data_IF_377148397749
#
_entry.id   IF_377148397749
#
_cell.length_a   1.000
_cell.length_b   1.000
_cell.length_c   1.000
_cell.angle_alpha   90.00
_cell.angle_beta   90.00
_cell.angle_gamma   90.00
#
_symmetry.space_group_name_H-M   'P 1'
#
loop_
_entity.id
_entity.type
_entity.pdbx_description
1 polymer ?
#
# COMPACT_ATOMS: atom_id res chain seq x y z
N UNK A 1 -25.12 3.50 49.89
CA UNK A 1 -25.26 4.38 48.62
C UNK A 1 -26.66 4.31 48.55
N UNK A 2 -27.82 5.29 48.54
CA UNK A 2 -29.41 5.15 48.83
C UNK A 2 -29.80 4.42 47.18
N UNK A 3 -29.79 3.45 46.57
CA UNK A 3 -30.27 2.76 45.46
C UNK A 3 -31.66 3.49 45.23
N UNK A 4 -32.57 3.87 46.14
CA UNK A 4 -33.95 3.92 46.38
C UNK A 4 -34.78 4.86 45.05
N UNK A 5 -33.64 5.64 44.07
CA UNK A 5 -34.28 6.82 43.43
C UNK A 5 -33.94 6.64 41.97
N UNK A 6 -33.09 5.53 42.05
CA UNK A 6 -32.47 5.32 40.54
C UNK A 6 -33.93 4.70 39.79
N UNK A 7 -34.10 5.48 38.29
CA UNK A 7 -34.67 5.00 37.25
C UNK A 7 -34.21 3.44 35.89
N UNK A 8 -34.34 2.95 37.02
CA UNK A 8 -33.23 1.33 36.31
C UNK A 8 -33.56 1.23 34.96
N UNK A 9 -34.31 1.52 34.31
CA UNK A 9 -35.11 1.59 33.52
C UNK A 9 -33.84 2.66 32.03
N UNK A 10 -33.79 4.10 32.47
CA UNK A 10 -33.05 5.54 32.20
C UNK A 10 -31.72 4.59 32.31
N UNK A 11 -31.39 4.48 33.72
CA UNK A 11 -29.44 4.21 33.57
C UNK A 11 -29.21 2.84 32.61
N UNK A 12 -30.39 1.99 32.00
CA UNK A 12 -30.15 0.69 31.92
C UNK A 12 -29.73 0.87 29.93
N UNK A 13 -30.68 2.03 29.59
CA UNK A 13 -30.79 3.03 28.10
C UNK A 13 -29.31 3.43 28.16
N UNK A 14 -29.67 4.59 28.66
CA UNK A 14 -27.68 5.06 29.25
C UNK A 14 -26.77 4.51 29.16
N UNK A 15 -26.33 3.31 29.55
CA UNK A 15 -25.53 2.62 29.66
C UNK A 15 -25.28 1.81 28.37
N UNK A 16 -26.46 1.15 27.67
CA UNK A 16 -26.45 0.89 26.29
C UNK A 16 -26.09 2.19 25.31
N UNK A 17 -26.68 3.34 25.10
CA UNK A 17 -26.28 4.43 24.29
C UNK A 17 -24.55 4.42 24.34
N UNK A 18 -24.05 4.60 25.87
CA UNK A 18 -23.06 5.17 25.59
C UNK A 18 -21.90 3.51 25.23
N UNK A 19 -22.36 1.81 25.57
CA UNK A 19 -21.85 0.75 24.57
C UNK A 19 -22.27 1.22 23.29
N UNK A 20 -22.77 1.18 22.73
CA UNK A 20 -23.02 1.08 20.83
C UNK A 20 -22.39 2.45 20.85
N UNK A 21 -22.57 3.58 21.20
CA UNK A 21 -21.35 4.81 20.77
C UNK A 21 -20.12 4.58 20.70
N UNK A 22 -19.27 3.20 22.15
CA UNK A 22 -18.23 3.26 21.68
C UNK A 22 -17.70 2.38 20.92
N UNK A 23 -18.60 1.25 21.15
CA UNK A 23 -18.33 0.27 20.15
C UNK A 23 -18.26 0.49 18.36
N UNK A 24 -19.60 1.76 17.97
CA UNK A 24 -19.11 2.10 16.98
C UNK A 24 -18.16 2.90 16.76
N UNK A 25 -17.64 4.15 17.44
CA UNK A 25 -16.38 4.20 17.06
C UNK A 25 -14.95 3.78 17.08
N UNK A 26 -15.18 2.40 17.90
CA UNK A 26 -14.03 1.70 17.52
C UNK A 26 -14.20 0.79 16.05
N UNK A 27 -15.19 0.58 16.00
CA UNK A 27 -15.41 -0.17 14.99
C UNK A 27 -15.04 0.99 13.45
N UNK A 28 -15.58 2.34 13.79
CA UNK A 28 -15.09 2.82 12.30
C UNK A 28 -13.60 3.51 12.35
N UNK A 29 -12.97 3.64 13.78
CA UNK A 29 -11.51 3.50 13.98
C UNK A 29 -10.68 2.54 13.33
N UNK A 30 -10.89 1.23 13.52
CA UNK A 30 -10.37 0.14 13.07
C UNK A 30 -10.77 -0.29 11.42
N UNK A 31 -11.98 0.31 11.01
CA UNK A 31 -12.03 0.02 9.62
C UNK A 31 -11.08 1.23 8.86
N UNK A 32 -11.22 2.51 9.55
CA UNK A 32 -10.48 3.49 8.64
C UNK A 32 -8.65 2.90 8.63
N UNK A 33 -8.13 2.49 9.97
CA UNK A 33 -6.86 2.36 9.99
C UNK A 33 -6.46 1.07 9.40
N UNK A 34 -7.54 -0.12 8.85
CA UNK A 34 -6.96 -1.00 7.98
C UNK A 34 -7.01 -0.47 6.26
N UNK A 35 -8.08 0.65 6.51
CA UNK A 35 -8.10 0.86 4.82
C UNK A 35 -7.06 1.81 4.54
N UNK A 36 -6.96 2.82 5.33
CA UNK A 36 -5.85 3.61 5.20
C UNK A 36 -4.28 2.91 4.62
N UNK A 37 -4.00 1.88 6.04
CA UNK A 37 -2.85 1.12 5.92
C UNK A 37 -3.09 0.27 4.63
N UNK A 38 -4.08 -0.85 4.13
CA UNK A 38 -3.99 -0.96 2.73
C UNK A 38 -3.67 -0.20 1.66
N UNK A 39 -4.55 0.99 1.58
CA UNK A 39 -4.68 1.80 0.20
C UNK A 39 -2.61 2.64 0.07
N UNK A 40 -2.57 3.02 1.38
CA UNK A 40 -0.81 3.05 1.54
C UNK A 40 -0.24 2.22 1.08
N UNK A 41 -0.09 0.65 1.26
CA UNK A 41 0.61 -0.16 1.01
C UNK A 41 0.02 -0.21 -1.27
N UNK A 42 -0.75 -0.31 -1.39
CA UNK A 42 -0.97 -0.18 -2.84
C UNK A 42 -0.27 0.50 -3.30
N UNK A 43 -0.35 2.04 -2.68
CA UNK A 43 -0.04 3.11 -3.45
C UNK A 43 1.90 3.43 -3.57
N UNK A 44 2.30 2.82 -2.32
CA UNK A 44 3.44 2.40 -2.42
C UNK A 44 4.06 1.65 -3.75
N UNK A 45 3.56 0.32 -3.43
CA UNK A 45 3.99 -0.72 -4.53
C UNK A 45 3.88 0.22 -5.95
N UNK A 46 2.50 0.44 -6.19
CA UNK A 46 1.88 1.12 -7.86
C UNK A 46 3.35 2.22 -8.01
N UNK A 47 4.00 3.28 -7.02
CA UNK A 47 4.36 4.22 -6.99
C UNK A 47 6.18 3.77 -7.80
N UNK A 48 6.39 2.66 -6.33
CA UNK A 48 7.85 1.71 -7.00
C UNK A 48 7.24 1.13 -8.55
N UNK A 49 6.50 0.20 -8.98
CA UNK A 49 6.49 -0.43 -10.20
C UNK A 49 6.30 0.45 -11.03
N UNK A 50 5.68 1.71 -11.28
CA UNK A 50 5.74 2.79 -12.00
C UNK A 50 7.25 3.68 -12.77
N UNK A 51 7.86 3.62 -11.04
CA UNK A 51 8.74 4.34 -11.21
C UNK A 51 9.93 3.05 -12.02
N UNK A 52 10.01 1.96 -11.35
CA UNK A 52 11.01 0.68 -12.30
C UNK A 52 10.57 0.62 -13.74
N UNK A 53 9.10 1.04 -14.53
CA UNK A 53 8.88 1.09 -15.39
C UNK A 53 9.38 2.14 -16.13
N UNK A 54 8.92 3.41 -15.99
CA UNK A 54 9.68 4.45 -16.18
C UNK A 54 11.06 4.54 -16.81
N UNK A 55 11.77 3.86 -15.82
CA UNK A 55 13.78 3.52 -15.82
C UNK A 55 13.44 2.23 -16.84
N UNK A 56 12.96 1.65 -17.11
CA UNK A 56 12.56 0.58 -18.42
C UNK A 56 12.19 1.30 -19.54
N UNK A 57 11.62 2.18 -19.72
CA UNK A 57 11.27 2.53 -21.02
C UNK A 57 11.87 3.91 -21.17
N UNK A 58 12.83 4.12 -20.49
CA UNK A 58 14.03 4.94 -20.97
C UNK A 58 14.71 4.59 -22.55
N UNK A 59 14.40 5.58 -23.47
CA UNK A 59 14.95 5.37 -24.71
C UNK A 59 17.09 4.70 -24.72
N UNK A 60 17.43 5.80 -23.20
CA UNK A 60 19.13 5.36 -23.55
C UNK A 60 19.15 4.14 -23.53
N UNK A 61 18.20 3.00 -22.64
CA UNK A 61 18.78 1.84 -23.00
C UNK A 61 20.05 1.07 -22.21
N UNK A 62 19.75 2.21 -20.62
CA UNK A 62 21.34 1.70 -20.02
C UNK A 62 20.72 0.81 -18.96
N UNK A 63 21.71 -0.30 -18.25
CA UNK A 63 21.38 -0.73 -17.46
C UNK A 63 20.95 0.05 -15.44
N UNK A 64 19.68 -0.53 -15.20
CA UNK A 64 20.02 0.53 -13.71
C UNK A 64 19.84 -0.86 -12.43
N UNK A 65 19.94 -0.19 -11.48
CA UNK A 65 20.18 -0.98 -9.90
C UNK A 65 18.82 -0.29 -9.62
N UNK A 66 18.28 -1.96 -9.30
CA UNK A 66 17.11 -2.00 -8.39
C UNK A 66 17.33 -2.68 -7.15
N UNK A 67 17.30 -2.12 -5.62
CA UNK A 67 17.69 -2.33 -4.42
C UNK A 67 16.39 -3.30 -4.15
N UNK A 68 16.02 -3.92 -3.62
CA UNK A 68 14.99 -4.31 -2.49
C UNK A 68 15.47 -5.05 -1.27
N UNK A 69 16.10 -4.08 0.21
CA UNK A 69 16.02 -4.45 1.42
C UNK A 69 18.48 -4.80 0.83
N UNK A 70 18.60 -5.74 1.28
CA UNK A 70 19.88 -6.10 0.94
C UNK A 70 20.45 -6.73 -0.40
N UNK A 71 19.54 -6.91 -1.24
CA UNK A 71 19.41 -7.12 -3.09
C UNK A 71 19.37 -6.14 -3.31
N UNK A 72 20.28 -6.71 -4.49
CA UNK A 72 20.59 -5.47 -5.51
C UNK A 72 20.38 -6.83 -6.60
N UNK A 73 19.74 -6.01 -8.07
CA UNK A 73 19.73 -6.56 -9.14
C UNK A 73 20.02 -5.82 -10.34
N UNK A 74 20.86 -5.19 -11.65
CA UNK A 74 21.04 -4.73 -12.09
C UNK A 74 19.87 -5.09 -13.60
N UNK A 75 19.01 -4.09 -13.78
CA UNK A 75 18.14 -4.29 -14.74
C UNK A 75 18.20 -4.14 -16.25
N UNK A 76 17.41 -4.58 -17.01
CA UNK A 76 17.77 -3.80 -18.63
C UNK A 76 16.32 -4.07 -18.82
N UNK A 77 15.90 -3.35 -19.87
CA UNK A 77 14.85 -3.63 -21.11
C UNK A 77 14.96 -4.53 -21.95
N UNK A 78 14.34 -6.09 -21.95
CA UNK A 78 14.50 -6.82 -23.08
C UNK A 78 14.25 -6.56 -24.43
N UNK A 79 13.35 -5.02 -24.62
CA UNK A 79 13.32 -4.23 -25.81
C UNK A 79 14.56 -4.00 -26.66
N UNK A 80 15.33 -3.45 -25.22
CA UNK A 80 17.03 -2.76 -26.14
C UNK A 80 18.05 -4.06 -26.07
N UNK A 81 17.81 -4.96 -25.03
CA UNK A 81 18.35 -6.22 -25.78
C UNK A 81 18.59 -6.72 -26.86
N UNK A 82 17.31 -6.87 -27.45
CA UNK A 82 16.71 -7.70 -28.81
C UNK A 82 16.92 -6.43 -30.13
N UNK A 83 17.83 -4.89 -29.23
CA UNK A 83 18.18 -4.23 -30.42
C UNK A 83 19.57 -4.42 -30.73
N UNK A 84 20.52 -5.14 -30.07
CA UNK A 84 21.48 -5.51 -30.08
C UNK A 84 22.15 -6.19 -31.68
N UNK A 85 21.83 -7.50 -32.10
CA UNK A 85 21.43 -8.57 -32.71
C UNK A 85 22.16 -8.06 -34.32
N UNK A 86 21.67 -7.06 -34.47
CA UNK A 86 21.81 -6.33 -36.00
C UNK A 86 23.06 -5.67 -36.54
N UNK A 87 23.60 -5.36 -34.67
CA UNK A 87 25.12 -4.47 -35.69
C UNK A 87 26.36 -5.22 -35.60
N UNK A 88 26.24 -6.43 -35.03
CA UNK A 88 27.38 -7.84 -35.49
C UNK A 88 27.42 -8.57 -36.68
N UNK A 89 26.42 -9.06 -37.67
CA UNK A 89 26.46 -9.93 -38.92
C UNK A 89 26.76 -9.33 -40.10
N UNK A 90 27.37 -7.81 -40.02
CA UNK A 90 27.85 -7.34 -41.52
C UNK A 90 29.61 -7.01 -41.23
N UNK A 91 30.42 -8.34 -40.92
CA UNK A 91 31.70 -8.30 -41.04
C UNK A 91 32.19 -9.99 -41.40
N UNK A 92 31.69 -10.25 -42.33
CA UNK A 92 32.05 -11.39 -42.80
C UNK A 92 32.45 -11.35 -44.55
#
# INVERSE_FOLDING_TARGET
>A
MNFSKINWKATLLTLWVVFSFLYISWNMYENFKMNVMQNAYIAGQNDTVNKLIEQATNKECKPFNVYAGDKKADLINVECLQKAPEASKEVK
#
